data_IF_160102047098
#
_entry.id   IF_160102047098
#
_cell.length_a   1.000
_cell.length_b   1.000
_cell.length_c   1.000
_cell.angle_alpha   90.00
_cell.angle_beta   90.00
_cell.angle_gamma   90.00
#
_symmetry.space_group_name_H-M   'P 1'
#
loop_
_entity.id
_entity.type
_entity.pdbx_description
1 polymer ?
#
# COMPACT_ATOMS: atom_id res chain seq x y z
N UNK A 1 55.17 -10.91 -4.88
CA UNK A 1 54.61 -12.17 -3.73
C UNK A 1 53.63 -11.36 -2.70
N UNK A 2 52.23 -11.63 -3.04
CA UNK A 2 51.40 -11.52 -1.92
C UNK A 2 49.95 -11.99 -2.23
N UNK A 3 50.20 -13.49 -2.41
CA UNK A 3 48.86 -13.99 -1.96
C UNK A 3 48.37 -15.16 -1.58
N UNK A 4 48.82 -15.24 -0.27
CA UNK A 4 49.06 -16.28 0.71
C UNK A 4 48.04 -15.90 2.19
N UNK A 5 47.68 -15.04 2.74
CA UNK A 5 46.63 -14.75 3.81
C UNK A 5 45.45 -14.86 3.61
N UNK A 6 44.47 -14.71 2.29
CA UNK A 6 43.35 -15.30 2.19
C UNK A 6 42.70 -16.49 2.57
N UNK A 7 43.53 -17.51 2.46
CA UNK A 7 42.95 -18.96 2.51
C UNK A 7 42.85 -19.18 4.19
N UNK A 8 43.77 -18.63 5.17
CA UNK A 8 43.96 -19.01 6.68
C UNK A 8 42.56 -18.25 7.51
N UNK A 9 41.86 -17.16 7.39
CA UNK A 9 40.81 -16.47 7.54
C UNK A 9 39.50 -17.50 7.21
N UNK A 10 39.52 -17.55 5.94
CA UNK A 10 38.11 -18.59 5.85
C UNK A 10 38.29 -20.04 6.52
N UNK A 11 39.02 -20.28 6.21
CA UNK A 11 39.33 -22.25 6.92
C UNK A 11 38.53 -21.77 8.89
N UNK A 12 39.65 -20.70 9.51
CA UNK A 12 39.02 -20.53 10.82
C UNK A 12 37.70 -19.81 11.36
N UNK A 13 37.42 -19.29 10.39
CA UNK A 13 35.67 -18.91 10.16
C UNK A 13 34.99 -20.07 9.86
N UNK A 14 35.05 -21.15 8.84
CA UNK A 14 34.08 -22.62 8.70
C UNK A 14 34.27 -23.23 9.86
N UNK A 15 35.63 -23.04 10.64
CA UNK A 15 35.76 -23.58 11.71
C UNK A 15 35.27 -23.44 12.80
N UNK A 16 34.93 -22.31 13.44
CA UNK A 16 34.14 -21.66 13.99
C UNK A 16 32.62 -21.66 14.20
N UNK A 17 32.37 -21.94 12.76
CA UNK A 17 30.59 -21.70 12.35
C UNK A 17 30.18 -23.43 12.20
N UNK A 18 31.27 -24.42 12.11
CA UNK A 18 31.17 -25.46 12.50
C UNK A 18 30.93 -26.00 13.75
N UNK A 19 31.54 -25.34 14.82
CA UNK A 19 31.79 -25.69 16.11
C UNK A 19 30.53 -24.84 16.37
N UNK A 20 29.98 -23.81 16.33
CA UNK A 20 29.27 -23.25 17.21
C UNK A 20 27.92 -24.18 16.29
N UNK A 21 27.49 -25.06 15.34
CA UNK A 21 26.37 -25.27 14.84
C UNK A 21 26.35 -26.75 15.55
N UNK A 22 27.55 -27.16 16.04
CA UNK A 22 27.50 -28.54 16.21
C UNK A 22 26.75 -28.26 18.41
N UNK A 23 27.58 -27.24 19.21
CA UNK A 23 27.63 -26.99 20.24
C UNK A 23 26.02 -26.78 20.18
N UNK A 24 25.40 -25.82 19.51
CA UNK A 24 23.57 -25.79 19.11
C UNK A 24 22.73 -27.08 18.91
N UNK A 25 23.28 -27.95 18.76
CA UNK A 25 23.03 -29.27 18.87
C UNK A 25 23.19 -30.18 19.95
N UNK A 26 23.86 -30.01 20.35
CA UNK A 26 24.41 -30.59 21.95
C UNK A 26 23.57 -30.26 22.90
N UNK A 27 22.98 -28.89 23.35
CA UNK A 27 21.83 -28.74 24.07
C UNK A 27 20.49 -29.14 23.93
N UNK A 28 19.82 -30.27 22.98
CA UNK A 28 18.74 -30.87 23.04
C UNK A 28 18.74 -32.21 23.87
N UNK A 29 17.96 -31.57 25.11
CA UNK A 29 18.18 -32.97 26.06
C UNK A 29 17.40 -34.44 25.89
N UNK A 30 18.02 -35.59 25.45
CA UNK A 30 17.93 -36.85 24.74
C UNK A 30 15.82 -36.96 25.18
N UNK A 31 15.48 -37.50 23.92
CA UNK A 31 14.02 -37.64 24.77
C UNK A 31 13.89 -38.70 26.00
N UNK A 32 12.95 -38.80 26.47
CA UNK A 32 12.74 -39.32 27.58
C UNK A 32 11.58 -40.84 26.78
N UNK A 33 12.70 -42.24 27.33
CA UNK A 33 12.32 -43.30 26.55
C UNK A 33 11.03 -43.85 27.49
N UNK A 34 10.05 -43.60 27.12
CA UNK A 34 9.07 -44.04 28.10
C UNK A 34 8.69 -45.64 28.29
N UNK A 35 8.36 -46.25 27.24
CA UNK A 35 8.58 -47.45 26.61
C UNK A 35 9.16 -48.61 28.25
N UNK A 36 10.90 -47.51 27.84
CA UNK A 36 12.11 -48.49 28.95
C UNK A 36 11.01 -48.21 30.42
N UNK A 37 10.38 -47.48 30.47
CA UNK A 37 9.68 -47.61 31.95
C UNK A 37 8.65 -48.15 32.47
N UNK A 38 7.90 -49.07 31.31
CA UNK A 38 6.57 -49.34 31.34
C UNK A 38 6.15 -50.52 32.38
N UNK A 39 6.98 -51.03 33.21
CA UNK A 39 7.34 -52.16 33.20
C UNK A 39 7.84 -51.53 35.22
N UNK A 40 7.79 -50.50 35.64
CA UNK A 40 8.63 -49.80 36.43
C UNK A 40 6.98 -49.08 37.40
N UNK A 41 6.30 -48.33 36.22
CA UNK A 41 5.18 -47.29 36.90
C UNK A 41 3.85 -48.33 36.24
N UNK A 42 3.06 -48.14 37.08
CA UNK A 42 1.23 -48.05 36.64
C UNK A 42 0.47 -47.10 36.48
N UNK A 43 0.71 -46.23 36.94
CA UNK A 43 0.36 -45.30 36.52
C UNK A 43 1.19 -44.02 35.46
N UNK A 44 0.46 -43.02 35.13
CA UNK A 44 1.24 -41.56 34.13
C UNK A 44 1.77 -40.88 35.58
N UNK A 45 0.43 -40.66 36.06
CA UNK A 45 0.61 -39.47 37.17
C UNK A 45 1.80 -39.83 38.48
N UNK A 46 2.61 -41.14 38.33
CA UNK A 46 3.65 -41.10 39.19
C UNK A 46 4.86 -40.43 38.52
N UNK A 47 4.97 -40.02 37.51
CA UNK A 47 5.34 -38.94 37.19
C UNK A 47 5.77 -37.69 36.58
N UNK A 48 3.94 -37.55 36.18
CA UNK A 48 3.38 -36.60 35.61
C UNK A 48 2.39 -35.79 36.89
N UNK A 49 3.03 -35.68 37.95
CA UNK A 49 1.74 -35.46 39.30
C UNK A 49 1.37 -34.17 38.93
N UNK A 50 1.65 -33.00 38.27
CA UNK A 50 0.82 -31.77 38.22
C UNK A 50 -0.18 -31.60 37.27
N UNK A 51 -0.67 -32.92 37.01
CA UNK A 51 -1.43 -32.77 35.40
C UNK A 51 -3.04 -32.57 36.05
N UNK A 52 -3.15 -32.79 37.53
CA UNK A 52 -4.47 -32.46 38.19
C UNK A 52 -4.56 -31.38 38.80
N UNK A 53 -3.49 -30.64 38.92
CA UNK A 53 -3.45 -29.43 39.22
C UNK A 53 -3.03 -28.19 38.76
N UNK A 54 -3.86 -27.26 38.82
CA UNK A 54 -3.49 -25.84 38.21
C UNK A 54 -2.51 -25.09 38.34
N UNK A 55 -1.79 -24.89 37.27
CA UNK A 55 -0.71 -23.80 37.17
C UNK A 55 0.71 -25.44 37.75
N UNK A 56 0.16 -26.55 38.26
CA UNK A 56 1.68 -27.25 38.49
C UNK A 56 2.61 -27.44 37.53
N UNK A 57 3.57 -28.08 37.41
CA UNK A 57 4.95 -28.59 36.87
C UNK A 57 4.17 -29.75 35.93
N UNK A 58 3.67 -29.43 35.31
CA UNK A 58 3.62 -31.32 34.37
C UNK A 58 4.68 -31.97 33.24
N UNK A 59 5.93 -31.25 33.52
CA UNK A 59 6.82 -32.52 33.47
C UNK A 59 7.74 -32.86 34.74
N UNK A 60 8.06 -34.04 35.30
CA UNK A 60 8.75 -34.23 36.34
C UNK A 60 9.97 -33.52 36.56
N UNK A 61 10.41 -33.21 37.46
CA UNK A 61 12.15 -32.56 38.04
C UNK A 61 13.20 -33.56 37.83
N UNK A 62 14.45 -32.95 37.66
CA UNK A 62 15.60 -33.80 37.95
C UNK A 62 15.57 -34.96 38.78
N UNK A 63 15.67 -34.14 39.25
CA UNK A 63 15.47 -35.02 40.83
C UNK A 63 14.50 -36.28 41.29
N UNK A 64 13.48 -36.17 40.86
CA UNK A 64 12.58 -37.19 40.35
C UNK A 64 13.16 -38.40 39.69
N UNK A 65 13.95 -38.19 39.16
CA UNK A 65 14.90 -38.81 38.06
C UNK A 65 16.26 -39.76 38.35
N UNK A 66 16.70 -38.87 39.89
CA UNK A 66 18.03 -39.11 40.56
C UNK A 66 17.84 -39.93 41.56
N UNK A 67 16.43 -40.36 41.95
CA UNK A 67 16.01 -41.30 42.92
C UNK A 67 16.04 -42.93 42.68
N UNK A 68 16.50 -42.72 41.00
CA UNK A 68 16.92 -44.02 40.53
C UNK A 68 18.04 -44.53 39.70
N UNK A 69 18.08 -43.04 38.99
CA UNK A 69 19.70 -42.75 38.52
C UNK A 69 20.69 -42.19 39.33
N UNK A 70 20.74 -42.76 40.43
CA UNK A 70 21.98 -42.27 40.98
C UNK A 70 23.43 -42.27 40.64
N UNK A 71 23.44 -43.77 40.18
CA UNK A 71 24.88 -44.90 39.70
C UNK A 71 24.86 -45.59 40.44
N UNK A 72 24.31 -45.85 41.32
CA UNK A 72 23.89 -47.22 42.13
C UNK A 72 22.90 -48.13 41.46
N UNK A 73 22.00 -47.77 41.42
CA UNK A 73 20.57 -48.13 41.59
C UNK A 73 20.61 -48.46 39.21
N UNK A 74 20.55 -46.98 39.06
CA UNK A 74 21.00 -47.48 37.16
C UNK A 74 21.69 -45.99 37.41
N UNK A 75 22.69 -46.07 36.16
CA UNK A 75 23.12 -45.15 35.54
C UNK A 75 22.49 -43.29 35.55
N UNK A 76 23.22 -42.66 35.96
CA UNK A 76 23.11 -41.04 36.03
C UNK A 76 22.37 -40.71 35.16
N UNK A 77 21.54 -39.77 35.07
CA UNK A 77 20.96 -39.04 33.70
C UNK A 77 21.04 -37.56 34.01
N UNK A 78 21.39 -37.10 33.21
CA UNK A 78 21.23 -35.32 32.64
C UNK A 78 20.47 -35.45 32.17
N UNK A 79 19.05 -35.86 32.22
CA UNK A 79 17.93 -35.34 31.95
C UNK A 79 17.55 -34.32 32.41
N UNK A 80 16.93 -33.20 31.76
CA UNK A 80 16.19 -32.29 32.34
C UNK A 80 14.92 -31.72 31.38
N UNK A 81 13.54 -31.35 32.09
CA UNK A 81 12.71 -30.91 31.72
C UNK A 81 12.72 -30.08 30.42
N UNK A 82 12.03 -29.82 29.24
CA UNK A 82 12.03 -28.98 28.80
C UNK A 82 11.22 -27.52 29.13
N UNK A 83 11.86 -26.46 29.17
CA UNK A 83 11.58 -24.80 29.54
C UNK A 83 10.66 -24.08 28.93
N UNK A 84 9.62 -23.80 29.46
CA UNK A 84 8.30 -22.89 28.35
C UNK A 84 7.26 -23.79 28.15
N UNK A 85 6.23 -22.74 27.53
CA UNK A 85 4.82 -23.40 27.33
C UNK A 85 5.29 -24.15 26.29
N UNK A 86 4.64 -25.29 25.40
CA UNK A 86 4.47 -25.99 24.31
C UNK A 86 4.09 -24.71 23.17
N UNK A 87 4.87 -24.83 21.67
CA UNK A 87 4.61 -23.67 20.92
C UNK A 87 3.38 -24.12 20.29
N UNK A 88 2.32 -23.67 20.80
CA UNK A 88 0.88 -23.86 19.85
C UNK A 88 -0.07 -22.91 19.75
N UNK A 89 -1.05 -22.45 19.60
CA UNK A 89 -2.01 -21.72 19.94
C UNK A 89 -3.44 -22.06 20.54
N UNK A 90 -2.99 -23.21 20.65
CA UNK A 90 -4.54 -24.22 21.07
C UNK A 90 -4.61 -24.05 22.48
N UNK A 91 -5.91 -23.40 22.58
CA UNK A 91 -6.62 -22.90 24.02
C UNK A 91 -7.01 -24.76 24.67
N UNK A 92 -6.10 -25.20 25.18
CA UNK A 92 -5.86 -26.63 26.20
C UNK A 92 -6.03 -26.34 27.70
N UNK A 93 -6.19 -26.99 28.29
CA UNK A 93 -6.05 -27.07 30.05
C UNK A 93 -6.36 -28.22 30.54
N UNK A 94 -5.60 -28.67 30.73
CA UNK A 94 -5.22 -30.35 31.59
C UNK A 94 -6.24 -30.18 32.51
N UNK A 95 -6.68 -29.35 33.56
CA UNK A 95 -7.18 -29.90 34.53
C UNK A 95 -9.19 -29.31 34.48
N UNK A 96 -9.10 -28.96 33.40
CA UNK A 96 -10.41 -28.13 33.09
C UNK A 96 -11.10 -29.84 32.45
N UNK A 97 -10.29 -30.36 31.42
CA UNK A 97 -10.74 -31.91 30.77
C UNK A 97 -10.45 -33.04 31.74
N UNK A 98 -9.92 -33.04 32.53
CA UNK A 98 -9.63 -34.21 33.70
C UNK A 98 -10.76 -33.81 34.51
N UNK A 99 -11.71 -33.01 34.87
CA UNK A 99 -12.71 -32.45 35.82
C UNK A 99 -13.90 -32.90 34.58
N UNK A 100 -14.51 -32.19 33.51
CA UNK A 100 -15.47 -32.85 32.80
C UNK A 100 -15.48 -34.61 32.19
N UNK A 101 -14.27 -35.18 32.23
CA UNK A 101 -13.83 -36.63 32.45
C UNK A 101 -14.60 -37.33 33.32
N UNK A 102 -14.34 -36.69 34.74
CA UNK A 102 -14.22 -37.31 36.02
C UNK A 102 -15.67 -37.35 35.83
N UNK A 103 -16.64 -35.66 35.85
CA UNK A 103 -18.00 -36.00 35.86
C UNK A 103 -18.63 -36.73 34.90
N UNK A 104 -18.61 -37.35 33.97
CA UNK A 104 -18.95 -37.97 32.96
C UNK A 104 -18.18 -39.95 33.23
N UNK A 105 -18.00 -40.04 34.55
CA UNK A 105 -17.70 -41.19 34.75
C UNK A 105 -16.88 -41.89 34.45
N UNK A 106 -15.69 -40.96 34.15
CA UNK A 106 -14.41 -41.65 33.95
C UNK A 106 -13.26 -41.82 34.63
N UNK A 107 -13.35 -42.84 35.53
CA UNK A 107 -12.43 -42.83 36.58
C UNK A 107 -10.83 -43.51 36.63
N UNK A 108 -10.79 -44.18 35.54
CA UNK A 108 -9.66 -44.56 35.18
C UNK A 108 -8.68 -43.48 34.71
N UNK A 109 -8.35 -42.03 34.83
CA UNK A 109 -7.95 -41.29 33.97
C UNK A 109 -6.72 -41.48 32.63
N UNK A 110 -7.99 -41.93 31.62
CA UNK A 110 -7.32 -42.37 30.20
C UNK A 110 -6.77 -41.64 29.58
N UNK A 111 -5.45 -40.77 30.10
CA UNK A 111 -4.84 -40.15 29.33
C UNK A 111 -4.05 -40.53 28.16
N UNK A 112 -4.06 -41.88 27.76
CA UNK A 112 -3.77 -42.60 26.65
C UNK A 112 -4.87 -42.19 25.80
N UNK A 113 -5.84 -41.68 25.53
CA UNK A 113 -7.55 -41.59 25.10
C UNK A 113 -6.61 -40.33 24.38
N UNK A 114 -5.95 -39.05 24.81
CA UNK A 114 -5.34 -38.11 24.14
C UNK A 114 -3.48 -38.64 24.15
N UNK A 115 -3.16 -39.20 24.85
CA UNK A 115 -1.51 -39.46 24.51
C UNK A 115 -1.02 -40.58 24.38
N UNK A 116 -1.92 -41.35 24.12
CA UNK A 116 -1.58 -42.57 23.07
C UNK A 116 -2.45 -43.42 21.76
N UNK A 117 -2.42 -44.29 20.99
CA UNK A 117 -3.09 -44.82 20.46
C UNK A 117 -3.96 -46.19 20.58
N UNK A 118 -4.53 -46.13 20.68
CA UNK A 118 -5.53 -47.02 21.33
C UNK A 118 -5.16 -48.65 21.55
N UNK A 119 -4.68 -49.25 20.52
CA UNK A 119 -3.74 -50.41 19.91
C UNK A 119 -2.38 -50.31 20.58
N UNK A 120 -1.82 -49.01 20.79
CA UNK A 120 -0.17 -49.11 21.03
C UNK A 120 -0.36 -49.89 22.73
N UNK A 121 0.97 -50.40 22.57
CA UNK A 121 1.70 -51.02 24.21
C UNK A 121 1.48 -49.44 25.45
N UNK A 122 1.62 -49.89 26.49
CA UNK A 122 1.35 -49.32 27.57
C UNK A 122 2.68 -47.96 27.67
N UNK A 123 2.40 -47.20 27.70
CA UNK A 123 3.93 -45.85 28.01
C UNK A 123 4.14 -45.73 26.24
N UNK A 124 4.03 -46.35 25.29
CA UNK A 124 3.81 -45.65 24.25
C UNK A 124 3.09 -44.41 23.86
N UNK A 125 3.59 -43.80 24.02
CA UNK A 125 2.99 -41.65 23.90
C UNK A 125 3.41 -41.70 22.73
N UNK A 126 2.19 -40.57 22.01
CA UNK A 126 2.34 -39.34 21.32
C UNK A 126 1.35 -38.43 21.72
N UNK A 127 1.85 -37.02 20.98
CA UNK A 127 1.15 -35.98 21.31
C UNK A 127 -0.73 -36.22 20.64
N UNK A 128 -1.62 -35.37 21.05
CA UNK A 128 -2.94 -35.50 20.71
C UNK A 128 -2.58 -34.85 19.14
N UNK A 129 -4.14 -35.56 18.63
CA UNK A 129 -4.39 -35.24 17.48
C UNK A 129 -5.74 -34.62 17.16
N UNK A 130 -5.74 -33.33 16.35
CA UNK A 130 -7.32 -32.88 16.12
C UNK A 130 -8.71 -33.76 15.69
N UNK A 131 -8.11 -35.25 14.99
CA UNK A 131 -9.03 -35.83 14.58
C UNK A 131 -9.46 -36.29 16.74
N UNK A 132 -8.39 -36.81 17.31
CA UNK A 132 -9.02 -37.39 19.01
C UNK A 132 -9.84 -35.92 19.71
N UNK A 133 -9.36 -34.74 19.75
CA UNK A 133 -10.09 -33.67 19.94
C UNK A 133 -11.58 -33.56 19.19
N UNK A 134 -11.59 -33.58 18.16
CA UNK A 134 -13.16 -33.60 17.42
C UNK A 134 -14.21 -34.75 17.70
N UNK A 135 -13.37 -36.15 17.87
CA UNK A 135 -14.38 -37.19 18.58
C UNK A 135 -14.71 -37.01 19.27
N UNK A 136 -14.38 -36.04 20.39
CA UNK A 136 -15.18 -35.98 21.73
C UNK A 136 -16.16 -34.46 21.98
N UNK A 137 -15.27 -33.84 21.08
CA UNK A 137 -16.52 -32.33 20.56
C UNK A 137 -17.50 -32.38 19.74
N UNK A 138 -17.79 -33.44 19.10
CA UNK A 138 -18.87 -33.93 18.42
C UNK A 138 -19.08 -33.24 16.87
N UNK A 139 -17.45 -32.85 16.43
CA UNK A 139 -17.43 -32.18 15.57
C UNK A 139 -17.34 -33.09 14.43
N UNK A 140 -17.92 -32.96 13.02
CA UNK A 140 -18.43 -33.81 12.15
C UNK A 140 -17.87 -33.56 10.87
N UNK A 141 -16.20 -33.05 10.95
CA UNK A 141 -15.60 -32.88 9.92
C UNK A 141 -14.03 -33.09 10.55
N UNK A 142 -13.42 -33.25 9.16
CA UNK A 142 -12.03 -33.05 9.31
C UNK A 142 -11.18 -31.63 9.94
N UNK A 143 -10.19 -31.68 10.87
CA UNK A 143 -9.62 -30.09 11.34
C UNK A 143 -9.93 -29.12 10.77
N UNK A 144 -9.45 -28.93 9.01
CA UNK A 144 -9.23 -28.23 8.20
C UNK A 144 -10.36 -27.98 7.16
N UNK A 145 -11.37 -28.58 7.79
CA UNK A 145 -12.42 -28.54 6.49
C UNK A 145 -13.69 -28.60 7.44
N UNK A 146 -13.68 -28.01 9.02
CA UNK A 146 -14.75 -27.31 9.71
C UNK A 146 -14.71 -26.00 9.12
N UNK A 147 -15.59 -25.27 9.55
CA UNK A 147 -16.27 -23.95 8.98
C UNK A 147 -15.59 -22.80 9.65
N UNK A 148 -14.81 -21.75 8.49
CA UNK A 148 -13.19 -21.07 9.01
C UNK A 148 -13.94 -20.22 10.40
N UNK A 149 -15.20 -20.52 10.70
CA UNK A 149 -15.72 -19.31 11.79
C UNK A 149 -15.69 -20.00 13.01
N UNK A 150 -15.30 -21.76 13.05
CA UNK A 150 -15.14 -22.68 14.30
C UNK A 150 -13.42 -21.89 14.82
N UNK A 151 -12.36 -22.05 14.37
CA UNK A 151 -11.11 -21.95 14.71
C UNK A 151 -11.05 -21.00 15.69
N UNK A 152 -11.79 -20.29 16.29
CA UNK A 152 -10.78 -19.61 17.37
C UNK A 152 -12.07 -19.85 18.73
N UNK A 153 -12.65 -21.28 18.54
CA UNK A 153 -12.90 -21.55 19.34
C UNK A 153 -12.52 -22.94 20.17
N UNK A 154 -11.67 -23.67 19.44
CA UNK A 154 -10.39 -24.33 20.34
C UNK A 154 -8.86 -23.48 19.77
N UNK A 155 -9.16 -22.54 19.42
CA UNK A 155 -7.68 -21.73 19.09
C UNK A 155 -7.84 -20.53 19.65
N UNK A 156 -6.52 -20.32 20.53
CA UNK A 156 -5.91 -18.55 20.71
C UNK A 156 -5.59 -17.79 19.35
N UNK A 157 -6.39 -16.50 19.19
CA UNK A 157 -5.43 -15.64 18.38
C UNK A 157 -4.14 -15.78 18.11
N UNK A 158 -3.14 -15.93 17.20
CA UNK A 158 -2.04 -15.92 16.64
C UNK A 158 -1.31 -14.71 17.69
N UNK A 159 -2.03 -13.41 17.56
CA UNK A 159 -0.90 -12.62 18.89
C UNK A 159 -1.30 -12.95 20.04
N UNK A 160 -1.69 -13.80 20.90
CA UNK A 160 -1.74 -14.42 21.75
C UNK A 160 -0.96 -15.38 22.26
N UNK A 161 -0.54 -16.41 21.01
CA UNK A 161 0.35 -17.28 21.03
C UNK A 161 1.43 -16.94 20.88
N UNK A 162 1.95 -16.29 22.24
CA UNK A 162 3.72 -16.11 22.08
C UNK A 162 4.54 -17.32 22.03
N UNK A 163 4.37 -18.17 22.43
CA UNK A 163 5.03 -19.06 21.66
C UNK A 163 5.49 -19.61 20.83
N UNK A 164 4.72 -19.38 19.56
CA UNK A 164 4.91 -19.74 18.50
C UNK A 164 5.63 -18.87 17.54
N UNK A 165 6.96 -19.30 17.17
CA UNK A 165 7.84 -18.92 16.54
C UNK A 165 7.68 -18.54 14.75
N UNK A 166 7.74 -17.47 14.13
CA UNK A 166 7.88 -17.10 12.91
C UNK A 166 8.15 -18.74 11.82
N UNK A 167 8.58 -19.25 11.92
CA UNK A 167 8.80 -20.41 11.08
C UNK A 167 8.01 -21.43 11.46
N UNK A 168 7.15 -21.72 12.47
CA UNK A 168 6.31 -22.50 12.73
C UNK A 168 4.92 -22.07 11.87
N UNK A 169 4.63 -20.68 12.45
CA UNK A 169 3.67 -19.56 11.60
C UNK A 169 3.50 -20.16 10.20
N UNK A 170 4.91 -19.51 9.27
CA UNK A 170 5.30 -20.18 7.75
C UNK A 170 4.82 -21.25 7.26
N UNK A 171 4.70 -22.30 8.53
CA UNK A 171 4.37 -23.70 8.22
C UNK A 171 2.98 -24.68 8.21
N UNK A 172 2.34 -23.32 8.65
CA UNK A 172 0.32 -23.41 9.10
C UNK A 172 -0.11 -23.72 7.16
N UNK A 173 -1.03 -24.81 7.40
CA UNK A 173 -1.25 -25.10 6.39
C UNK A 173 -2.75 -24.48 6.46
N UNK A 174 -2.88 -23.95 4.95
CA UNK A 174 -3.87 -23.46 4.51
C UNK A 174 -5.53 -24.32 4.18
N UNK A 175 -6.36 -24.13 5.45
CA UNK A 175 -7.64 -24.55 5.03
C UNK A 175 -8.31 -24.62 3.76
N UNK A 176 -8.89 -25.92 2.68
CA UNK A 176 -9.05 -25.77 1.58
C UNK A 176 -10.24 -24.52 1.02
N UNK A 177 -10.86 -23.98 1.84
CA UNK A 177 -11.30 -22.75 1.45
C UNK A 177 -10.64 -21.56 0.53
N UNK A 178 -9.68 -21.56 1.06
CA UNK A 178 -8.42 -21.09 0.58
C UNK A 178 -7.64 -21.13 -0.79
N UNK A 179 -8.21 -22.30 -1.16
CA UNK A 179 -7.95 -22.35 -2.46
C UNK A 179 -9.17 -22.08 -3.66
N UNK A 180 -10.29 -21.77 -3.07
CA UNK A 180 -11.54 -21.42 -3.93
C UNK A 180 -11.26 -20.66 -4.77
N UNK A 181 -11.18 -20.35 -6.25
CA UNK A 181 -11.34 -19.79 -6.92
C UNK A 181 -11.93 -18.11 -7.07
N UNK A 182 -13.33 -18.34 -6.06
CA UNK A 182 -14.03 -17.04 -5.25
C UNK A 182 -13.10 -16.35 -4.29
N UNK A 183 -12.07 -17.25 -3.69
CA UNK A 183 -11.16 -16.19 -2.54
C UNK A 183 -11.24 -15.08 -2.02
N UNK A 184 -10.90 -15.20 -3.28
CA UNK A 184 -9.63 -13.38 -3.43
C UNK A 184 -10.80 -12.33 -3.93
N UNK A 185 -12.22 -12.37 -4.14
CA UNK A 185 -13.11 -12.36 -4.30
C UNK A 185 -14.34 -11.18 -3.13
N UNK A 186 -14.73 -10.01 -3.70
CA UNK A 186 -15.58 -9.72 -2.60
C UNK A 186 -16.76 -10.54 -2.15
N UNK A 187 -17.45 -11.70 -3.13
CA UNK A 187 -18.15 -12.89 -2.32
C UNK A 187 -17.28 -14.31 -1.35
N UNK A 188 -15.74 -14.28 -1.09
CA UNK A 188 -15.33 -14.81 -1.34
C UNK A 188 -14.78 -14.60 0.79
N UNK A 189 -13.38 -14.33 0.94
CA UNK A 189 -12.55 -13.32 1.82
C UNK A 189 -13.62 -12.27 2.42
N UNK A 190 -13.83 -11.52 1.64
CA UNK A 190 -14.98 -10.45 2.19
C UNK A 190 -16.12 -10.61 3.15
N UNK A 191 -16.86 -11.75 2.24
CA UNK A 191 -17.66 -12.45 3.21
C UNK A 191 -17.40 -12.75 4.58
N UNK A 192 -16.47 -13.90 4.61
CA UNK A 192 -16.03 -14.34 5.73
C UNK A 192 -15.58 -13.61 6.81
N UNK A 193 -14.66 -12.12 6.67
CA UNK A 193 -13.88 -11.35 6.84
C UNK A 193 -14.87 -10.47 7.99
N UNK A 194 -16.21 -10.61 7.79
CA UNK A 194 -17.46 -10.50 9.05
C UNK A 194 -17.39 -11.22 10.37
N UNK A 195 -16.46 -12.45 9.92
CA UNK A 195 -15.79 -13.30 11.02
C UNK A 195 -14.28 -13.44 11.75
N UNK A 196 -13.59 -12.09 11.70
CA UNK A 196 -12.03 -11.77 11.33
C UNK A 196 -11.90 -12.62 12.74
N UNK A 197 -12.66 -12.77 13.77
CA UNK A 197 -11.99 -13.46 14.95
C UNK A 197 -11.77 -14.97 14.86
N UNK A 198 -11.82 -15.60 14.00
CA UNK A 198 -11.55 -16.48 13.49
C UNK A 198 -10.53 -16.86 12.32
N UNK A 199 -10.50 -15.91 11.63
CA UNK A 199 -9.16 -15.74 10.83
C UNK A 199 -7.82 -15.34 11.73
N UNK A 200 -7.95 -14.18 13.14
CA UNK A 200 -7.40 -14.33 14.24
C UNK A 200 -6.10 -15.45 14.52
N UNK A 201 -6.86 -16.57 14.17
CA UNK A 201 -6.13 -17.75 14.61
C UNK A 201 -4.65 -18.10 13.76
N UNK A 202 -4.83 -17.68 12.23
CA UNK A 202 -3.79 -17.76 11.68
C UNK A 202 -3.01 -16.56 11.05
N UNK A 203 -3.86 -15.56 11.21
CA UNK A 203 -3.44 -14.11 10.35
C UNK A 203 -3.56 -13.24 12.19
N UNK A 204 -2.52 -12.27 11.62
CA UNK A 204 -2.93 -11.24 12.44
C UNK A 204 -2.89 -9.68 11.76
N UNK A 205 -3.13 -8.46 12.55
CA UNK A 205 -3.71 -7.28 11.49
C UNK A 205 -2.59 -6.64 10.62
N UNK A 206 -1.52 -7.09 10.64
CA UNK A 206 -0.44 -6.64 10.02
C UNK A 206 -0.34 -8.03 8.73
N UNK A 207 -0.68 -9.04 8.65
CA UNK A 207 -1.15 -10.09 7.81
C UNK A 207 -2.33 -9.41 6.41
N UNK A 208 -3.23 -9.03 7.14
CA UNK A 208 -4.50 -8.21 6.45
C UNK A 208 -3.54 -6.58 5.98
N UNK A 209 -3.41 -6.05 6.56
CA UNK A 209 -3.12 -4.48 6.29
C UNK A 209 -1.36 -5.08 4.70
N UNK A 210 -0.77 -5.93 4.27
CA UNK A 210 -0.24 -6.39 3.71
C UNK A 210 -0.71 -5.82 1.98
N UNK A 211 -1.98 -6.39 2.02
CA UNK A 211 -3.15 -6.01 0.72
C UNK A 211 -4.01 -4.99 1.16
N UNK A 212 -4.46 -4.49 2.58
CA UNK A 212 -5.63 -3.95 2.41
C UNK A 212 -4.50 -2.26 2.95
N UNK A 213 -4.57 -1.81 1.99
CA UNK A 213 -4.06 -0.33 1.93
C UNK A 213 -4.74 0.79 2.92
N UNK A 214 -5.80 0.42 2.52
CA UNK A 214 -6.82 1.08 4.08
C UNK A 214 -7.41 0.56 5.01
N UNK A 215 -6.31 -0.53 5.40
CA UNK A 215 -6.36 -1.12 6.79
C UNK A 215 -6.57 -0.23 7.96
N UNK A 216 -5.60 1.23 8.11
CA UNK A 216 -6.54 1.79 9.36
C UNK A 216 -8.39 2.13 9.07
N UNK A 217 -8.37 2.45 8.21
CA UNK A 217 -10.24 2.93 7.99
C UNK A 217 -10.69 1.48 7.68
N UNK A 218 -10.55 0.44 8.05
CA UNK A 218 -11.33 -0.80 8.13
C UNK A 218 -11.32 -1.34 9.49
N UNK A 219 -12.52 -0.93 10.07
CA UNK A 219 -12.95 -1.34 11.67
C UNK A 219 -12.41 -2.80 12.02
N UNK A 220 -13.26 -3.76 10.99
CA UNK A 220 -12.60 -5.21 10.76
C UNK A 220 -11.00 -5.79 11.04
N UNK A 221 -10.24 -5.16 10.25
CA UNK A 221 -8.71 -5.31 10.68
C UNK A 221 -8.25 -4.64 11.61
N UNK A 222 -9.06 -3.08 12.27
CA UNK A 222 -8.62 -2.84 13.74
C UNK A 222 -8.72 -3.08 14.50
N UNK A 223 -10.05 -3.90 14.33
CA UNK A 223 -10.45 -5.05 15.96
C UNK A 223 -9.29 -6.23 15.98
N UNK A 224 -8.20 -6.22 15.52
CA UNK A 224 -7.46 -7.31 15.30
C UNK A 224 -5.86 -6.75 15.36
N UNK A 225 -5.76 -7.76 16.80
CA UNK A 225 -4.20 -7.21 17.54
C UNK A 225 -3.17 -6.89 16.11
N UNK A 226 -2.23 -6.15 16.44
CA UNK A 226 -0.90 -6.46 15.81
C UNK A 226 0.07 -7.55 15.73
N UNK A 227 0.83 -8.32 14.87
CA UNK A 227 1.67 -9.46 14.94
C UNK A 227 2.77 -9.48 13.89
N UNK A 228 3.76 -9.17 13.52
CA UNK A 228 4.37 -9.23 12.61
C UNK A 228 4.71 -10.23 12.14
N UNK A 229 5.11 -11.66 13.10
CA UNK A 229 4.82 -12.99 12.28
C UNK A 229 4.11 -13.20 11.70
N UNK A 230 2.73 -12.94 11.68
CA UNK A 230 1.82 -13.21 10.74
C UNK A 230 2.15 -12.89 9.16
N UNK A 231 3.07 -12.64 8.88
CA UNK A 231 3.87 -11.75 7.91
C UNK A 231 4.75 -13.36 7.15
N UNK A 232 5.28 -14.00 8.33
CA UNK A 232 6.02 -15.09 8.07
C UNK A 232 4.87 -16.01 6.91
N UNK A 233 3.87 -15.62 6.74
CA UNK A 233 2.99 -16.87 5.98
C UNK A 233 3.11 -15.93 5.01
N UNK A 234 3.55 -16.73 3.58
CA UNK A 234 3.52 -16.33 2.10
C UNK A 234 2.08 -15.48 1.72
N UNK A 235 2.29 -14.92 1.27
CA UNK A 235 1.37 -13.51 0.85
C UNK A 235 2.00 -12.84 -0.43
N UNK A 236 1.55 -12.48 -1.22
CA UNK A 236 1.15 -11.76 -2.39
C UNK A 236 0.12 -11.39 -2.84
N UNK A 237 0.30 -10.09 -2.98
CA UNK A 237 -0.85 -9.46 -3.49
C UNK A 237 -0.41 -9.51 -5.13
N UNK A 238 -1.83 -9.56 -5.62
CA UNK A 238 -1.84 -9.89 -7.43
C UNK A 238 -3.02 -9.15 -7.64
N UNK A 239 -2.78 -8.38 -9.04
CA UNK A 239 -3.38 -7.55 -9.75
C UNK A 239 -4.86 -8.71 -10.24
N UNK A 240 -5.77 -8.00 -10.32
CA UNK A 240 -7.33 -8.88 -10.34
C UNK A 240 -7.10 -8.46 -12.35
N UNK A 241 -8.22 -10.08 -12.55
CA UNK A 241 -8.08 -10.34 -14.07
C UNK A 241 -8.08 -8.92 -14.93
N UNK A 242 -8.86 -8.12 -14.58
CA UNK A 242 -9.34 -7.18 -15.85
C UNK A 242 -7.95 -5.95 -15.87
N UNK A 243 -6.88 -6.42 -14.75
CA UNK A 243 -5.53 -5.06 -15.31
C UNK A 243 -4.84 -5.16 -16.40
N UNK A 244 -5.30 -7.02 -16.91
CA UNK A 244 -4.56 -7.74 -18.02
C UNK A 244 -5.27 -7.23 -19.07
N UNK A 245 -6.32 -6.43 -19.08
CA UNK A 245 -6.65 -5.84 -20.09
C UNK A 245 -6.13 -4.89 -20.95
N UNK A 246 -5.72 -5.38 -22.47
CA UNK A 246 -5.08 -3.87 -23.34
C UNK A 246 -5.74 -2.75 -23.46
N UNK A 247 -6.98 -2.61 -23.14
CA UNK A 247 -7.33 -1.37 -23.19
C UNK A 247 -7.19 -0.55 -21.73
N UNK A 248 -7.10 -1.38 -20.54
CA UNK A 248 -6.84 -0.64 -19.33
C UNK A 248 -6.31 0.61 -19.32
N UNK A 249 -4.64 0.67 -19.36
CA UNK A 249 -4.56 1.78 -19.32
C UNK A 249 -5.10 3.37 -20.06
N UNK A 250 -6.42 3.18 -21.05
CA UNK A 250 -7.01 3.94 -21.50
C UNK A 250 -8.87 4.04 -20.81
N UNK A 251 -8.73 3.10 -20.01
CA UNK A 251 -9.91 3.25 -19.41
C UNK A 251 -10.09 3.17 -18.30
N UNK A 252 -9.08 2.94 -17.48
CA UNK A 252 -8.93 3.24 -15.92
C UNK A 252 -9.10 4.13 -15.19
N UNK A 253 -9.98 5.50 -16.00
CA UNK A 253 -9.85 6.52 -15.42
C UNK A 253 -11.29 6.34 -14.93
N UNK A 254 -12.23 6.01 -16.38
CA UNK A 254 -13.63 5.70 -15.47
C UNK A 254 -13.86 4.10 -14.62
N UNK A 255 -12.94 3.43 -14.63
CA UNK A 255 -13.01 2.39 -13.00
C UNK A 255 -12.35 3.34 -11.71
N UNK A 256 -11.32 4.00 -12.44
CA UNK A 256 -11.23 4.69 -11.07
C UNK A 256 -12.22 5.29 -10.51
N UNK A 257 -13.44 6.15 -11.01
CA UNK A 257 -14.61 6.80 -10.70
C UNK A 257 -14.22 7.99 -10.22
N UNK A 258 -15.14 9.03 -9.15
CA UNK A 258 -14.67 10.14 -8.60
C UNK A 258 -13.85 10.49 -7.53
N UNK A 259 -13.24 9.23 -6.83
CA UNK A 259 -13.02 9.41 -5.48
C UNK A 259 -12.01 8.00 -5.52
N UNK A 260 -11.85 7.06 -6.77
CA UNK A 260 -10.51 6.34 -6.66
C UNK A 260 -10.63 5.25 -5.44
N UNK A 261 -12.11 5.00 -4.66
CA UNK A 261 -12.42 4.04 -3.70
C UNK A 261 -11.53 2.38 -3.80
N UNK A 262 -12.05 2.15 -5.57
CA UNK A 262 -12.35 0.56 -5.58
C UNK A 262 -10.59 0.69 -5.58
N UNK A 263 -9.67 1.49 -5.97
CA UNK A 263 -8.25 1.13 -6.11
C UNK A 263 -7.72 1.26 -4.75
N UNK A 264 -8.29 2.26 -3.79
CA UNK A 264 -7.41 2.37 -2.75
C UNK A 264 -7.42 1.22 -2.04
N UNK A 265 -8.02 0.14 -1.69
CA UNK A 265 -8.10 -1.14 -0.87
C UNK A 265 -6.50 -1.35 -0.98
N UNK A 266 -6.08 -1.37 -2.57
CA UNK A 266 -5.08 -1.83 -2.98
C UNK A 266 -3.46 -1.19 -3.51
N UNK A 267 -4.21 0.49 -3.64
CA UNK A 267 -3.01 1.29 -4.21
C UNK A 267 -3.55 2.13 -3.26
N UNK A 268 -1.37 2.96 -2.92
CA UNK A 268 -1.54 4.28 -2.47
C UNK A 268 -1.56 5.49 -3.35
N UNK A 269 -1.07 6.49 -2.95
CA UNK A 269 -0.55 7.43 -3.98
C UNK A 269 -0.12 7.39 -4.62
N UNK A 270 1.12 6.97 -3.95
CA UNK A 270 2.29 7.00 -4.76
C UNK A 270 2.33 5.79 -5.63
N UNK A 271 1.34 4.69 -5.62
CA UNK A 271 1.67 3.75 -7.09
C UNK A 271 1.15 4.49 -7.76
N UNK A 272 0.38 5.30 -8.27
CA UNK A 272 -0.49 6.37 -9.33
C UNK A 272 0.00 7.31 -9.54
N UNK A 273 1.17 7.70 -8.35
CA UNK A 273 2.16 8.71 -8.79
C UNK A 273 3.44 8.19 -9.86
N UNK A 274 3.68 6.72 -10.32
CA UNK A 274 4.13 6.42 -10.66
C UNK A 274 4.13 7.05 -12.31
N UNK A 275 2.89 6.67 -12.84
CA UNK A 275 2.68 7.29 -14.16
C UNK A 275 1.60 9.21 -14.10
N UNK A 276 0.85 9.55 -12.93
CA UNK A 276 0.86 10.72 -13.05
C UNK A 276 1.55 11.50 -12.17
N UNK A 277 2.59 11.53 -12.75
CA UNK A 277 3.46 12.68 -12.36
C UNK A 277 3.10 14.08 -12.05
N UNK A 278 2.68 14.66 -13.50
CA UNK A 278 1.28 15.93 -13.55
C UNK A 278 0.44 16.08 -12.25
N UNK A 279 -0.16 17.49 -12.83
CA UNK A 279 -1.38 17.28 -11.94
C UNK A 279 -2.19 16.15 -11.91
N UNK A 280 -2.37 15.67 -10.59
CA UNK A 280 -2.64 14.00 -10.29
C UNK A 280 -4.15 13.86 -10.42
N UNK A 281 -4.98 13.36 -10.66
CA UNK A 281 -6.57 13.80 -11.06
C UNK A 281 -7.14 13.84 -9.69
N UNK A 282 -8.49 13.55 -9.32
CA UNK A 282 -9.05 13.90 -8.72
C UNK A 282 -9.44 12.48 -7.68
N UNK A 283 -9.55 11.43 -8.91
CA UNK A 283 -9.38 10.07 -7.69
C UNK A 283 -8.35 9.36 -7.30
N UNK A 284 -6.90 9.90 -7.93
CA UNK A 284 -5.78 9.81 -7.54
C UNK A 284 -5.33 10.51 -5.98
N UNK A 285 -6.14 11.58 -5.90
CA UNK A 285 -5.92 12.26 -4.86
C UNK A 285 -6.67 12.19 -3.64
N UNK A 286 -7.56 11.50 -3.87
CA UNK A 286 -8.51 10.74 -2.83
C UNK A 286 -8.22 9.44 -2.90
N UNK A 287 -7.06 8.73 -3.47
CA UNK A 287 -6.62 7.60 -1.93
C UNK A 287 -5.43 7.80 -1.13
N UNK A 288 -5.38 6.67 -0.37
CA UNK A 288 -4.56 6.68 1.31
C UNK A 288 -3.18 6.96 0.66
N UNK A 289 -2.71 8.03 0.97
CA UNK A 289 -0.87 7.90 1.27
C UNK A 289 -0.45 6.80 1.62
N UNK A 290 0.93 6.53 1.35
CA UNK A 290 1.41 5.18 2.22
C UNK A 290 1.67 6.07 3.81
N UNK A 291 1.88 4.87 4.48
CA UNK A 291 1.85 5.20 6.08
C UNK A 291 2.05 4.18 6.81
N UNK A 292 1.78 4.15 8.40
CA UNK A 292 1.76 3.41 9.01
C UNK A 292 0.79 2.39 9.28
N UNK A 293 0.94 1.19 9.44
CA UNK A 293 -0.35 0.54 9.43
C UNK A 293 -1.09 0.19 8.21
N UNK A 294 -0.43 0.72 7.04
CA UNK A 294 -0.58 -0.21 5.56
C UNK A 294 0.56 -0.23 5.26
N UNK A 295 -0.10 -1.57 4.18
CA UNK A 295 1.01 -2.14 2.88
C UNK A 295 1.40 -1.03 2.49
N UNK A 296 2.53 -1.39 1.42
CA UNK A 296 3.01 -0.56 0.72
C UNK A 296 2.35 -0.72 -0.42
N UNK A 297 1.39 -0.80 -0.91
CA UNK A 297 0.37 -0.65 -2.19
C UNK A 297 1.12 -1.33 -3.11
N UNK A 298 0.02 -1.54 -4.01
CA UNK A 298 0.79 -2.49 -5.59
C UNK A 298 1.47 -1.14 -6.38
N UNK A 299 2.80 -2.06 -6.48
CA UNK A 299 3.87 -1.50 -7.33
C UNK A 299 3.14 -1.52 -8.40
N UNK A 300 3.36 -0.15 -9.13
CA UNK A 300 3.10 0.07 -10.37
C UNK A 300 4.31 0.75 -10.85
N UNK A 301 4.47 0.58 -12.41
CA UNK A 301 5.77 0.90 -13.17
C UNK A 301 5.55 1.30 -14.12
N UNK A 302 5.91 2.58 -14.06
CA UNK A 302 5.51 3.10 -15.94
C UNK A 302 6.81 2.46 -16.86
N UNK A 303 6.40 1.80 -18.04
CA UNK A 303 7.17 1.17 -18.70
C UNK A 303 7.70 2.25 -19.95
N UNK A 304 8.44 2.39 -21.09
CA UNK A 304 9.13 3.28 -21.84
C UNK A 304 8.26 2.54 -23.44
N UNK A 305 7.93 3.24 -23.72
CA UNK A 305 7.23 3.01 -25.45
C UNK A 305 8.29 2.68 -25.81
N UNK A 306 7.94 1.60 -26.95
CA UNK A 306 8.68 0.66 -27.95
C UNK A 306 10.17 1.48 -28.32
N UNK A 307 9.72 3.12 -28.69
CA UNK A 307 10.34 4.45 -29.73
C UNK A 307 11.64 4.53 -28.51
N UNK A 308 12.01 4.40 -27.20
CA UNK A 308 12.50 4.65 -26.32
C UNK A 308 13.70 3.76 -26.23
N UNK A 309 14.60 3.70 -27.71
CA UNK A 309 15.70 2.99 -27.66
C UNK A 309 17.04 3.62 -27.63
N UNK A 310 18.42 3.13 -27.72
CA UNK A 310 19.97 3.65 -27.65
C UNK A 310 19.80 4.71 -28.62
N UNK A 311 19.81 5.99 -28.22
CA UNK A 311 20.11 7.19 -29.26
C UNK A 311 19.11 8.04 -29.58
N UNK A 312 17.73 7.46 -28.79
CA UNK A 312 16.98 8.14 -28.87
C UNK A 312 16.45 9.99 -28.47
N UNK A 313 17.79 10.34 -28.11
CA UNK A 313 17.95 12.21 -27.78
C UNK A 313 18.39 12.89 -28.85
N UNK A 314 18.91 11.97 -29.71
CA UNK A 314 19.59 12.58 -31.03
C UNK A 314 18.48 12.09 -32.08
N UNK A 315 17.28 11.85 -32.08
CA UNK A 315 15.79 11.30 -33.58
C UNK A 315 15.03 11.73 -32.64
N UNK A 316 14.64 12.35 -31.78
CA UNK A 316 13.17 12.72 -31.32
C UNK A 316 12.40 13.81 -31.67
N UNK A 317 13.38 14.60 -32.51
CA UNK A 317 12.61 15.99 -33.22
C UNK A 317 11.74 15.83 -34.07
N UNK A 318 11.93 14.63 -35.39
CA UNK A 318 10.67 14.80 -36.25
C UNK A 318 9.51 14.23 -35.25
N UNK A 319 9.62 12.98 -34.49
CA UNK A 319 8.18 12.86 -33.76
C UNK A 319 8.10 13.80 -32.84
N UNK A 320 8.45 14.38 -32.27
CA UNK A 320 8.43 15.57 -31.67
C UNK A 320 7.35 16.63 -32.18
N UNK A 321 8.51 16.78 -32.52
CA UNK A 321 7.66 17.91 -33.95
C UNK A 321 6.03 17.88 -34.38
N UNK A 322 5.91 16.67 -34.53
CA UNK A 322 4.58 16.33 -35.13
C UNK A 322 3.89 15.70 -34.11
N UNK A 323 4.09 15.10 -33.07
CA UNK A 323 3.03 14.44 -32.17
C UNK A 323 3.54 14.69 -30.29
N UNK A 324 3.80 16.20 -30.02
CA UNK A 324 4.18 16.27 -28.96
C UNK A 324 3.14 15.93 -27.69
N UNK A 325 2.25 15.88 -28.01
CA UNK A 325 0.82 15.15 -27.19
C UNK A 325 1.04 14.14 -26.62
N UNK A 326 1.38 13.51 -27.58
CA UNK A 326 1.97 12.18 -27.26
C UNK A 326 2.74 11.93 -25.99
N UNK A 327 3.96 12.40 -25.78
CA UNK A 327 4.56 12.56 -24.54
C UNK A 327 4.24 12.95 -23.53
N UNK A 328 3.69 14.31 -23.83
CA UNK A 328 2.64 14.87 -22.40
C UNK A 328 1.93 14.10 -21.78
N UNK A 329 1.63 12.75 -22.05
CA UNK A 329 1.36 11.88 -21.44
C UNK A 329 1.54 10.51 -20.56
N UNK A 330 3.02 11.14 -20.47
CA UNK A 330 3.96 10.48 -19.58
C UNK A 330 5.35 11.42 -19.00
N UNK A 331 5.65 12.28 -19.46
CA UNK A 331 6.68 13.48 -19.83
C UNK A 331 5.79 14.54 -18.94
N UNK A 332 6.45 15.19 -18.22
CA UNK A 332 5.94 16.54 -17.53
C UNK A 332 6.90 17.84 -18.41
N UNK A 333 6.78 18.78 -18.18
CA UNK A 333 7.46 19.90 -18.77
C UNK A 333 8.68 19.66 -18.54
N UNK A 334 8.87 19.81 -17.02
CA UNK A 334 10.15 20.09 -17.09
C UNK A 334 11.06 18.96 -17.61
N UNK A 335 10.77 17.63 -17.56
CA UNK A 335 11.26 16.56 -18.33
C UNK A 335 11.91 16.83 -19.58
N UNK A 336 11.19 18.14 -20.54
CA UNK A 336 11.69 18.27 -21.96
C UNK A 336 12.88 19.38 -21.33
N UNK A 337 12.52 20.43 -20.74
CA UNK A 337 13.24 21.40 -20.18
C UNK A 337 14.93 21.08 -19.73
N UNK A 338 15.10 19.75 -19.57
CA UNK A 338 16.60 19.51 -18.75
C UNK A 338 17.79 19.24 -20.02
N UNK A 339 17.45 19.00 -21.40
CA UNK A 339 18.55 18.91 -22.31
C UNK A 339 17.59 20.42 -23.24
N UNK A 340 16.64 20.82 -22.85
CA UNK A 340 16.03 21.92 -23.86
C UNK A 340 15.69 22.89 -23.60
N UNK A 341 16.93 23.72 -23.09
CA UNK A 341 16.71 24.66 -22.10
C UNK A 341 15.84 26.11 -22.68
N UNK A 342 15.92 26.67 -22.37
CA UNK A 342 14.90 27.79 -22.60
C UNK A 342 15.90 29.26 -23.00
N UNK A 343 17.57 28.99 -23.67
CA UNK A 343 18.01 30.52 -23.81
C UNK A 343 17.69 30.60 -25.74
N UNK A 344 17.03 31.25 -26.13
CA UNK A 344 16.00 31.81 -26.99
C UNK A 344 17.31 32.17 -28.21
N UNK A 345 18.27 32.10 -27.59
CA UNK A 345 19.31 33.55 -28.62
C UNK A 345 20.55 32.27 -29.14
N UNK A 346 20.53 30.94 -27.72
CA UNK A 346 21.85 30.08 -28.25
C UNK A 346 21.85 28.70 -28.80
N UNK A 347 20.65 28.06 -28.72
CA UNK A 347 21.00 26.82 -29.61
C UNK A 347 19.67 26.58 -30.40
N UNK A 348 19.75 26.10 -31.91
CA UNK A 348 19.05 24.91 -32.23
C UNK A 348 17.99 24.36 -31.38
N UNK A 349 16.83 24.71 -31.16
CA UNK A 349 16.65 24.04 -30.41
C UNK A 349 14.77 23.29 -30.40
N UNK A 350 13.81 24.57 -30.09
CA UNK A 350 12.72 24.98 -30.70
C UNK A 350 11.87 26.01 -30.92
N UNK A 351 13.31 26.60 -30.89
CA UNK A 351 12.55 27.99 -32.05
C UNK A 351 13.67 28.12 -33.19
N UNK A 352 13.72 28.66 -34.26
CA UNK A 352 14.63 28.99 -35.53
C UNK A 352 15.39 29.75 -34.99
N UNK A 353 16.60 29.91 -35.37
CA UNK A 353 17.73 31.47 -35.24
C UNK A 353 16.42 32.30 -35.53
N UNK A 354 16.41 33.50 -34.90
CA UNK A 354 16.33 34.77 -34.97
C UNK A 354 14.55 34.60 -34.46
N UNK A 355 13.50 33.81 -34.00
CA UNK A 355 12.49 33.86 -33.89
C UNK A 355 11.86 35.07 -33.49
N UNK A 356 12.80 35.91 -32.41
CA UNK A 356 11.88 37.03 -32.08
C UNK A 356 11.67 38.01 -33.02
N UNK A 357 12.11 37.79 -34.11
CA UNK A 357 11.91 38.68 -35.53
C UNK A 357 10.56 38.72 -35.17
N UNK A 358 10.81 36.55 -35.95
CA UNK A 358 9.17 36.34 -36.02
C UNK A 358 7.87 36.26 -35.15
N UNK A 359 8.11 36.58 -34.01
CA UNK A 359 7.59 36.49 -33.01
C UNK A 359 5.97 36.76 -32.42
N UNK A 360 6.48 38.02 -33.17
CA UNK A 360 5.25 39.43 -33.27
C UNK A 360 3.75 38.85 -33.68
N UNK A 361 4.25 38.36 -35.08
CA UNK A 361 3.57 37.61 -36.36
C UNK A 361 2.96 36.67 -35.92
N UNK A 362 3.72 35.71 -35.19
CA UNK A 362 3.43 34.29 -34.69
C UNK A 362 1.99 34.36 -33.56
N UNK A 363 2.44 35.74 -32.41
CA UNK A 363 1.53 35.17 -31.62
C UNK A 363 0.51 36.14 -31.98
N UNK A 364 0.59 37.18 -32.65
CA UNK A 364 -0.84 37.92 -33.15
C UNK A 364 -1.70 36.90 -34.06
N UNK A 365 -1.24 36.07 -35.33
CA UNK A 365 -2.03 34.97 -35.87
C UNK A 365 -2.19 33.90 -34.86
N UNK A 366 -1.54 33.53 -33.79
CA UNK A 366 -2.13 32.31 -32.89
C UNK A 366 -1.29 31.27 -33.30
N UNK A 367 0.13 31.22 -34.15
CA UNK A 367 0.52 30.14 -34.98
C UNK A 367 1.29 29.78 -33.50
N UNK A 368 0.31 28.10 -33.42
CA UNK A 368 1.64 27.71 -32.34
C UNK A 368 1.08 27.74 -30.95
N UNK A 369 1.18 26.34 -30.28
CA UNK A 369 0.32 26.17 -28.71
C UNK A 369 1.55 26.59 -27.95
N UNK A 370 2.00 27.97 -28.05
CA UNK A 370 2.90 28.63 -27.07
C UNK A 370 2.86 27.82 -25.38
N UNK A 371 1.26 27.65 -24.81
CA UNK A 371 1.08 26.83 -23.70
C UNK A 371 1.62 25.75 -23.32
N UNK A 372 2.12 25.05 -24.29
CA UNK A 372 1.80 23.33 -24.20
C UNK A 372 3.86 23.50 -23.67
N UNK A 373 4.71 24.69 -23.76
CA UNK A 373 5.79 24.44 -23.32
C UNK A 373 6.38 25.95 -22.14
N UNK A 374 5.26 27.16 -22.10
CA UNK A 374 5.23 28.55 -21.59
C UNK A 374 4.49 28.25 -20.82
N UNK A 375 4.83 28.77 -19.34
CA UNK A 375 3.85 29.60 -19.10
C UNK A 375 3.61 31.26 -19.34
N UNK A 376 2.78 31.06 -20.81
CA UNK A 376 3.05 32.31 -21.42
C UNK A 376 2.20 33.95 -20.59
N UNK A 377 1.42 33.92 -19.33
CA UNK A 377 1.09 34.96 -18.55
C UNK A 377 2.58 35.66 -17.79
N UNK A 378 3.18 34.56 -17.30
CA UNK A 378 4.38 35.19 -16.39
C UNK A 378 5.69 35.31 -18.07
N UNK A 379 5.98 34.34 -18.57
CA UNK A 379 7.11 34.44 -19.45
C UNK A 379 6.77 36.28 -20.42
N UNK A 380 5.59 35.98 -21.11
CA UNK A 380 5.27 37.04 -22.03
C UNK A 380 5.97 38.60 -21.05
N UNK A 381 4.75 38.91 -20.03
CA UNK A 381 5.10 39.65 -18.83
C UNK A 381 6.58 40.12 -18.44
N UNK A 382 7.68 39.06 -18.27
CA UNK A 382 9.08 39.14 -17.97
C UNK A 382 9.76 39.64 -19.02
N UNK A 383 9.45 38.68 -20.12
CA UNK A 383 10.06 39.50 -21.45
C UNK A 383 9.84 40.59 -22.16
N UNK A 384 8.61 41.02 -21.93
CA UNK A 384 8.77 42.14 -22.53
C UNK A 384 9.12 43.56 -21.62
N UNK A 385 8.85 43.22 -20.18
CA UNK A 385 9.18 44.05 -18.96
C UNK A 385 11.07 44.54 -19.10
N UNK A 386 11.62 43.34 -19.08
CA UNK A 386 12.79 42.92 -19.66
C UNK A 386 13.74 44.23 -20.92
N UNK A 387 12.72 43.40 -21.76
CA UNK A 387 13.06 44.26 -22.96
C UNK A 387 12.66 46.06 -23.64
N UNK A 388 12.03 46.12 -22.22
CA UNK A 388 11.78 47.65 -21.98
C UNK A 388 10.31 48.31 -22.62
N UNK A 389 9.64 46.91 -23.10
CA UNK A 389 8.82 47.01 -23.79
C UNK A 389 7.32 46.96 -23.39
N UNK A 390 7.40 47.54 -22.08
CA UNK A 390 6.25 47.38 -20.81
C UNK A 390 5.51 48.77 -21.27
N UNK A 391 3.95 49.07 -21.03
CA UNK A 391 3.21 50.25 -21.20
C UNK A 391 3.71 51.36 -20.00
N UNK A 392 4.44 52.10 -20.94
CA UNK A 392 4.81 53.57 -20.20
C UNK A 392 4.00 54.58 -20.35
N UNK A 393 3.45 54.89 -18.95
CA UNK A 393 2.80 56.54 -18.78
C UNK A 393 3.52 57.73 -19.57
N UNK A 394 3.22 58.38 -20.63
CA UNK A 394 3.43 58.95 -21.07
C UNK A 394 2.00 60.40 -20.91
N UNK A 395 2.96 61.48 -21.31
CA UNK A 395 2.58 62.57 -21.27
C UNK A 395 1.72 62.99 -21.99
N UNK A 396 1.30 61.91 -23.03
CA UNK A 396 0.53 62.28 -24.41
C UNK A 396 -0.42 60.91 -24.22
N UNK A 397 -0.19 60.01 -23.27
CA UNK A 397 -1.52 58.91 -22.81
C UNK A 397 -0.37 57.93 -22.57
N UNK A 398 -1.35 56.56 -22.44
CA UNK A 398 -1.12 55.07 -22.24
C UNK A 398 0.09 54.64 -23.67
N UNK A 399 1.49 54.84 -23.51
CA UNK A 399 1.87 54.10 -24.57
C UNK A 399 2.61 52.51 -24.06
N UNK A 400 2.30 51.76 -24.87
CA UNK A 400 2.83 50.06 -24.74
C UNK A 400 2.71 49.12 -25.58
N UNK A 401 3.23 48.23 -25.99
CA UNK A 401 3.24 47.04 -26.30
C UNK A 401 1.94 46.41 -27.31
N UNK A 402 0.94 47.09 -27.69
CA UNK A 402 -0.04 46.72 -28.67
C UNK A 402 0.32 46.53 -30.10
N UNK A 403 0.02 46.62 -31.31
CA UNK A 403 0.09 46.54 -32.69
C UNK A 403 0.59 48.03 -32.72
N UNK A 404 1.44 48.59 -31.93
CA UNK A 404 1.69 50.16 -32.26
C UNK A 404 0.74 50.97 -32.74
N UNK A 405 -0.62 50.91 -32.74
CA UNK A 405 -1.63 51.74 -32.83
C UNK A 405 -1.84 52.19 -31.81
N UNK A 406 -1.68 54.12 -31.81
CA UNK A 406 -2.07 54.87 -30.80
C UNK A 406 -3.38 55.10 -30.19
N UNK A 407 -3.83 54.64 -31.57
CA UNK A 407 -5.73 54.53 -31.33
C UNK A 407 -6.39 53.53 -30.69
N UNK A 408 -5.49 52.28 -30.33
CA UNK A 408 -5.89 50.97 -30.17
C UNK A 408 -7.12 51.22 -28.67
N UNK A 409 -7.14 52.22 -28.00
CA UNK A 409 -8.30 52.46 -26.82
C UNK A 409 -9.42 52.88 -27.27
N UNK A 410 -9.64 53.06 -28.56
CA UNK A 410 -11.04 53.43 -29.60
C UNK A 410 -11.52 51.73 -30.18
N UNK A 411 -10.57 51.28 -30.50
CA UNK A 411 -10.77 49.66 -31.04
C UNK A 411 -10.98 48.47 -30.32
N UNK A 412 -10.47 48.59 -28.93
CA UNK A 412 -10.40 47.75 -27.76
C UNK A 412 -11.18 46.99 -27.13
N UNK A 413 -12.48 47.25 -27.52
CA UNK A 413 -13.78 46.47 -27.41
C UNK A 413 -14.35 46.04 -28.38
N UNK A 414 -13.43 45.83 -29.47
CA UNK A 414 -14.15 44.89 -30.88
C UNK A 414 -13.07 43.71 -30.39
N UNK A 415 -11.66 44.13 -30.34
CA UNK A 415 -10.78 43.24 -30.38
C UNK A 415 -10.65 42.13 -29.04
N UNK A 416 -11.57 42.89 -28.08
CA UNK A 416 -11.91 42.11 -26.78
C UNK A 416 -13.20 41.19 -26.83
N UNK A 417 -14.19 41.61 -27.69
CA UNK A 417 -15.04 40.59 -27.91
C UNK A 417 -14.89 39.10 -28.68
N UNK A 418 -13.40 39.50 -29.68
CA UNK A 418 -13.10 38.43 -30.75
C UNK A 418 -12.09 37.92 -30.20
N UNK A 419 -11.55 38.08 -29.00
CA UNK A 419 -10.25 37.58 -28.38
C UNK A 419 -9.65 37.90 -26.51
N UNK A 420 -10.86 37.92 -26.07
CA UNK A 420 -10.49 38.23 -24.88
C UNK A 420 -9.09 37.41 -23.71
N UNK A 421 -9.33 36.52 -23.99
CA UNK A 421 -8.08 35.37 -23.74
C UNK A 421 -7.00 35.66 -23.99
N UNK A 422 -6.53 36.21 -25.06
CA UNK A 422 -5.58 36.93 -25.80
C UNK A 422 -4.93 38.07 -24.44
N UNK A 423 -5.70 39.09 -24.08
CA UNK A 423 -5.90 40.10 -23.58
C UNK A 423 -5.74 39.92 -22.11
N UNK A 424 -5.96 39.05 -21.45
CA UNK A 424 -6.04 38.24 -20.48
C UNK A 424 -5.20 37.73 -20.01
N UNK A 425 -3.64 37.25 -21.29
CA UNK A 425 -2.65 36.70 -20.84
C UNK A 425 -1.84 37.74 -20.66
N UNK A 426 -1.76 39.25 -20.28
CA UNK A 426 -0.83 40.10 -20.48
C UNK A 426 -1.42 40.93 -19.08
N UNK A 427 -2.75 40.88 -19.29
CA UNK A 427 -3.48 42.28 -18.26
C UNK A 427 -4.32 41.38 -17.26
N UNK A 428 -4.47 41.97 -16.01
CA UNK A 428 -5.31 41.23 -15.22
C UNK A 428 -6.18 41.80 -15.28
N UNK A 429 -7.51 41.31 -14.32
CA UNK A 429 -9.12 41.69 -14.26
C UNK A 429 -9.04 43.01 -13.71
N UNK A 430 -8.20 43.16 -12.60
CA UNK A 430 -8.60 44.47 -11.89
C UNK A 430 -7.99 45.93 -13.23
N UNK A 431 -7.21 45.45 -13.54
CA UNK A 431 -6.87 46.76 -15.16
C UNK A 431 -8.10 46.92 -16.19
N UNK A 432 -9.13 45.89 -16.06
CA UNK A 432 -10.28 45.64 -16.74
C UNK A 432 -11.30 46.54 -16.24
N UNK A 433 -11.15 46.11 -15.13
CA UNK A 433 -12.10 47.04 -14.12
C UNK A 433 -11.59 48.44 -13.89
N UNK A 434 -11.05 49.15 -14.12
CA UNK A 434 -10.41 50.43 -14.29
C UNK A 434 -11.72 51.63 -14.99
N UNK A 435 -11.95 50.26 -16.03
CA UNK A 435 -12.94 51.05 -17.08
C UNK A 435 -14.56 50.70 -16.75
N UNK A 436 -14.39 48.90 -16.73
CA UNK A 436 -15.62 48.10 -17.01
C UNK A 436 -16.27 48.35 -15.87
N UNK A 437 -16.00 47.93 -14.33
CA UNK A 437 -16.50 48.51 -13.10
C UNK A 437 -17.53 49.37 -13.06
N UNK A 438 -18.85 49.37 -12.37
CA UNK A 438 -19.56 50.25 -12.56
C UNK A 438 -19.28 50.51 -10.58
N UNK A 439 -18.56 50.02 -10.19
CA UNK A 439 -18.13 50.13 -8.67
C UNK A 439 -17.02 50.43 -8.47
N UNK A 440 -16.10 50.16 -9.08
CA UNK A 440 -14.52 50.80 -8.98
C UNK A 440 -14.16 51.68 -10.80
N UNK A 441 -14.66 51.37 -11.58
CA UNK A 441 -14.36 51.84 -12.65
C UNK A 441 -15.02 53.38 -13.20
N UNK A 442 -15.01 53.28 -14.69
CA UNK A 442 -15.69 54.22 -15.60
C UNK A 442 -17.31 53.89 -15.86
N UNK A 443 -17.62 52.44 -15.20
CA UNK A 443 -18.77 52.37 -15.57
C UNK A 443 -19.24 51.95 -17.43
N UNK A 444 -17.84 51.46 -18.24
CA UNK A 444 -18.37 50.98 -19.42
C UNK A 444 -18.75 50.07 -19.66
N UNK A 445 -20.02 49.41 -20.19
CA UNK A 445 -20.48 48.43 -20.47
C UNK A 445 -19.74 47.49 -20.98
N UNK A 446 -19.11 46.27 -20.31
CA UNK A 446 -18.74 45.06 -21.21
C UNK A 446 -19.25 44.20 -21.98
N UNK A 447 -20.41 44.60 -21.57
CA UNK A 447 -21.88 43.47 -22.39
C UNK A 447 -22.29 43.86 -23.86
N UNK A 448 -21.83 42.64 -24.79
CA UNK A 448 -22.32 43.17 -26.02
C UNK A 448 -23.76 43.65 -26.56
N UNK A 449 -24.02 43.41 -27.54
CA UNK A 449 -25.75 43.34 -28.10
C UNK A 449 -26.21 41.71 -27.36
N UNK A 450 -27.75 42.25 -26.93
CA UNK A 450 -28.11 40.47 -26.94
C UNK A 450 -27.48 39.77 -25.60
N UNK A 451 -26.71 40.51 -24.65
CA UNK A 451 -26.29 39.71 -23.76
C UNK A 451 -27.59 39.75 -22.46
N UNK A 452 -28.05 38.59 -22.17
CA UNK A 452 -28.98 38.08 -21.24
C UNK A 452 -28.45 37.66 -19.93
N UNK A 453 -28.81 38.73 -18.84
CA UNK A 453 -27.81 38.70 -17.41
C UNK A 453 -28.54 38.30 -16.77
N UNK A 454 -30.04 37.63 -16.34
CA UNK A 454 -30.68 37.08 -16.27
C UNK A 454 -30.67 34.80 -16.20
N UNK A 455 -30.08 35.00 -17.31
CA UNK A 455 -29.65 33.48 -17.60
C UNK A 455 -28.16 33.40 -17.01
N UNK A 456 -26.88 34.45 -17.16
CA UNK A 456 -26.26 33.79 -16.49
C UNK A 456 -25.69 34.23 -15.18
N UNK A 457 -26.77 35.29 -14.37
CA UNK A 457 -26.43 35.20 -12.94
C UNK A 457 -26.85 34.05 -11.97
N UNK A 458 -28.44 33.29 -12.54
CA UNK A 458 -28.67 31.93 -12.23
C UNK A 458 -27.36 30.66 -12.09
N UNK A 459 -26.33 30.99 -13.30
CA UNK A 459 -25.07 30.24 -13.34
C UNK A 459 -24.22 30.23 -12.81
N UNK A 460 -23.41 31.56 -12.34
CA UNK A 460 -22.53 32.63 -11.51
C UNK A 460 -23.05 33.68 -11.22
N UNK A 461 -23.49 33.89 -9.78
CA UNK A 461 -23.89 34.96 -9.09
C UNK A 461 -22.35 35.79 -8.83
N UNK A 462 -21.60 35.33 -8.34
CA UNK A 462 -20.15 35.55 -8.08
C UNK A 462 -19.43 36.01 -9.00
N UNK A 463 -19.36 36.14 -10.26
CA UNK A 463 -19.10 36.27 -11.18
C UNK A 463 -19.10 38.04 -11.28
N UNK A 464 -20.56 38.23 -11.36
CA UNK A 464 -21.40 39.79 -11.35
C UNK A 464 -20.84 40.81 -10.12
N UNK A 465 -20.80 40.18 -9.04
CA UNK A 465 -20.36 40.95 -8.08
C UNK A 465 -18.99 41.72 -8.13
N UNK A 466 -17.97 41.28 -8.99
CA UNK A 466 -16.77 41.73 -9.09
C UNK A 466 -17.03 42.97 -10.17
N UNK A 467 -17.84 43.23 -11.21
CA UNK A 467 -18.05 44.56 -11.59
C UNK A 467 -18.74 45.26 -11.04
N UNK A 468 -20.34 44.78 -10.18
CA UNK A 468 -21.54 45.14 -9.80
C UNK A 468 -21.33 45.18 -8.23
N UNK A 469 -20.65 44.73 -7.69
CA UNK A 469 -21.04 44.70 -5.79
C UNK A 469 -22.00 44.04 -5.62
N UNK A 470 -22.54 44.24 -4.44
CA UNK A 470 -23.85 43.95 -4.34
C UNK A 470 -25.14 44.56 -5.14
N UNK A 471 -25.10 45.44 -5.95
CA UNK A 471 -26.07 46.27 -6.64
C UNK A 471 -25.60 45.44 -8.16
N UNK A 472 -26.70 44.67 -8.38
CA UNK A 472 -26.39 43.97 -9.74
C UNK A 472 -27.87 44.25 -9.81
N UNK A 473 -27.66 44.78 -11.88
CA UNK A 473 -28.98 44.73 -11.98
C UNK A 473 -29.92 44.33 -12.70
N UNK A 474 -31.04 44.10 -12.61
CA UNK A 474 -32.62 42.78 -12.26
C UNK A 474 -33.06 43.41 -13.57
N UNK A 475 -32.94 43.85 -14.74
CA UNK A 475 -33.60 44.44 -15.78
C UNK A 475 -33.32 43.82 -17.19
#
# INVERSE_FOLDING_TARGET
>A
MTRRTGRVVAVLSASVALAAAAAMRQDRPAPFDHPSHAKLFVTCTSCHVGTEEAGAALLPTPESCAACHDGTVHRRTDWRPRVGPRPSNLRFDHVGHATVRRERGDTAQSCADCHAERTNPWMTIRGPSAPQCLSCHRVEAEHLTVPDTTCATCHLPLARADALTRDRIARFPAPPTHRAPVFMRTGGHGVQAKSAQSCSTCHARDFCAACHVNAPETPAIQALAPDPRSLAIPHQLKAPVGHADRTFERAHGAAAGKAGAACGTCHTKESCFACHSGEAPRPVLGLHQAGPGRGAGAATTRRPPTNHVAGWEGRHGPVASAAMRTCTSCHIRDSCLECHRPDASRRDGYHPSGYLTRHPADAYNRTGSCSDCHNQGEFCQSCHKQSGLSSRRTLLGPGGYHDGNRQFGLGHGQAARQALESCASCHVERECLTCHSVVRGRGFSPHGPGFDPARLLRKNPQLCIACHGTAIPQR
#
